data_IF_624297057664
#
_entry.id   IF_624297057664
#
_cell.length_a   1.000
_cell.length_b   1.000
_cell.length_c   1.000
_cell.angle_alpha   90.00
_cell.angle_beta   90.00
_cell.angle_gamma   90.00
#
_symmetry.space_group_name_H-M   'P 1'
#
loop_
_entity.id
_entity.type
_entity.pdbx_description
1 polymer ?
#
# COMPACT_ATOMS: atom_id res chain seq x y z
N UNK A 1 -22.43 -13.78 -35.75
CA UNK A 1 -20.99 -13.46 -34.79
C UNK A 1 -21.76 -12.49 -34.05
N UNK A 2 -21.57 -12.52 -32.36
CA UNK A 2 -22.32 -11.81 -31.49
C UNK A 2 -20.94 -11.08 -31.01
N UNK A 3 -20.96 -9.97 -31.33
CA UNK A 3 -19.71 -9.17 -31.33
C UNK A 3 -19.60 -9.55 -29.39
N UNK A 4 -18.51 -9.89 -28.89
CA UNK A 4 -18.31 -9.94 -27.85
C UNK A 4 -18.00 -8.38 -27.78
N UNK A 5 -19.08 -7.77 -26.63
CA UNK A 5 -18.40 -6.68 -26.21
C UNK A 5 -16.89 -6.86 -24.73
N UNK A 6 -15.74 -6.00 -25.21
CA UNK A 6 -15.06 -6.81 -23.89
C UNK A 6 -15.16 -6.12 -22.53
N UNK A 7 -15.41 -6.78 -21.94
CA UNK A 7 -15.72 -6.83 -20.51
C UNK A 7 -14.77 -5.48 -19.92
N UNK A 8 -15.49 -3.94 -19.85
CA UNK A 8 -14.83 -3.25 -19.46
C UNK A 8 -13.97 -3.83 -17.93
N UNK A 9 -12.56 -3.87 -17.95
CA UNK A 9 -11.77 -3.35 -16.33
C UNK A 9 -11.94 -2.55 -15.70
N UNK A 10 -12.89 -3.15 -14.81
CA UNK A 10 -12.51 -1.93 -13.79
C UNK A 10 -11.76 -1.52 -12.77
N UNK A 11 -11.30 -0.80 -11.83
CA UNK A 11 -10.51 -0.38 -11.09
C UNK A 11 -11.11 0.02 -9.74
N UNK A 12 -11.37 -0.31 -8.47
CA UNK A 12 -11.71 0.71 -7.25
C UNK A 12 -10.90 1.36 -6.83
N UNK A 13 -10.50 2.61 -6.23
CA UNK A 13 -9.61 3.40 -5.40
C UNK A 13 -9.75 3.50 -4.22
N UNK A 14 -8.89 3.21 -3.47
CA UNK A 14 -8.81 3.88 -1.95
C UNK A 14 -10.38 4.14 -1.09
N UNK A 15 -11.00 4.57 -1.46
CA UNK A 15 -12.14 5.06 -0.89
C UNK A 15 -13.64 4.81 -1.52
N UNK A 16 -14.48 4.34 -0.66
CA UNK A 16 -16.20 4.68 -1.24
C UNK A 16 -16.80 5.70 -0.82
N UNK A 17 -17.49 6.38 -1.68
CA UNK A 17 -18.51 7.68 -1.25
C UNK A 17 -19.14 6.97 0.15
N UNK A 18 -19.65 6.10 0.12
CA UNK A 18 -19.76 5.92 1.33
C UNK A 18 -19.08 5.48 2.91
N UNK A 19 -19.27 5.67 3.62
CA UNK A 19 -18.65 5.21 5.21
C UNK A 19 -17.99 3.71 5.09
N UNK A 20 -18.68 2.91 4.42
CA UNK A 20 -18.62 1.49 4.68
C UNK A 20 -17.27 1.01 4.38
N UNK A 21 -16.22 1.62 3.62
CA UNK A 21 -14.93 1.58 3.36
C UNK A 21 -13.97 3.19 3.69
N UNK A 22 -13.59 3.48 5.12
CA UNK A 22 -13.13 4.21 5.13
C UNK A 22 -12.03 4.15 6.31
N UNK A 23 -11.04 3.67 6.38
CA UNK A 23 -9.88 3.47 7.07
C UNK A 23 -9.13 4.88 7.87
N UNK A 24 -8.91 4.11 8.94
CA UNK A 24 -8.45 4.78 10.45
C UNK A 24 -6.98 5.19 9.86
N UNK A 25 -6.67 6.57 10.23
CA UNK A 25 -5.39 7.04 10.24
C UNK A 25 -5.05 7.62 11.94
N UNK A 26 -4.22 8.09 11.88
CA UNK A 26 -3.46 9.08 13.15
C UNK A 26 -2.59 10.11 12.71
N UNK A 27 -2.35 11.25 13.21
CA UNK A 27 -1.21 11.93 12.98
C UNK A 27 -0.07 11.72 13.91
N UNK A 28 0.88 12.41 13.12
CA UNK A 28 2.35 11.95 13.85
C UNK A 28 2.21 12.74 15.62
N UNK A 29 1.70 14.59 14.92
CA UNK A 29 1.17 15.55 16.25
C UNK A 29 0.28 14.42 17.61
N UNK A 30 -0.82 13.82 17.04
CA UNK A 30 -1.29 13.26 18.24
C UNK A 30 -0.98 12.01 18.63
N UNK A 31 -0.27 10.89 17.77
CA UNK A 31 0.00 9.93 18.35
C UNK A 31 1.45 10.42 19.40
N UNK A 32 1.98 11.21 19.02
CA UNK A 32 3.20 11.65 20.68
C UNK A 32 2.64 12.22 21.11
N UNK A 33 1.23 12.86 21.91
CA UNK A 33 1.18 12.66 22.86
C UNK A 33 0.63 11.68 23.90
N UNK A 34 1.03 11.11 23.73
CA UNK A 34 0.47 9.86 24.35
C UNK A 34 1.92 9.07 25.19
N UNK A 35 1.90 8.04 25.90
CA UNK A 35 2.69 7.43 26.53
C UNK A 35 3.16 6.18 25.43
N UNK A 36 3.97 5.41 25.26
CA UNK A 36 4.37 4.65 24.61
C UNK A 36 3.41 3.50 24.53
N UNK A 37 3.14 2.74 25.43
CA UNK A 37 2.02 1.99 25.53
C UNK A 37 0.44 1.85 25.10
N UNK A 38 0.16 3.51 25.03
CA UNK A 38 -0.51 3.67 24.52
C UNK A 38 -0.50 3.88 23.13
N UNK A 39 0.44 4.67 22.31
CA UNK A 39 0.98 4.58 21.61
C UNK A 39 0.90 3.45 20.48
N UNK A 40 1.52 1.89 21.16
CA UNK A 40 0.92 0.97 20.67
C UNK A 40 0.03 0.20 20.30
N UNK A 41 -0.81 0.19 21.66
CA UNK A 41 -2.14 -0.33 21.67
C UNK A 41 -3.21 0.99 20.80
N UNK A 42 -3.38 2.12 20.35
CA UNK A 42 -3.75 3.18 19.30
C UNK A 42 -3.19 2.59 17.91
N UNK A 43 -2.09 2.32 17.48
CA UNK A 43 -1.77 1.54 16.40
C UNK A 43 -1.78 -0.12 15.99
N UNK A 44 -1.90 -0.56 17.30
CA UNK A 44 -2.82 -1.98 17.20
C UNK A 44 -4.20 -1.87 16.64
N UNK A 45 -5.02 -0.91 17.31
CA UNK A 45 -6.41 -1.11 17.12
C UNK A 45 -6.89 -0.52 15.76
N UNK A 46 -5.95 0.79 15.27
CA UNK A 46 -6.03 1.59 13.97
C UNK A 46 -5.82 0.00 13.02
N UNK A 47 -4.71 -0.55 12.84
CA UNK A 47 -4.20 -1.86 11.81
C UNK A 47 -5.53 -2.89 11.94
N UNK A 48 -5.99 -3.39 13.51
CA UNK A 48 -7.26 -4.06 13.22
C UNK A 48 -8.13 -3.55 12.18
N UNK A 49 -8.33 -2.31 12.55
CA UNK A 49 -9.66 -1.65 11.81
C UNK A 49 -9.35 -1.72 10.62
N UNK A 50 -7.97 -1.28 10.30
CA UNK A 50 -7.77 -1.44 8.48
C UNK A 50 -7.85 -2.66 7.55
N UNK A 51 -7.72 -3.86 8.55
CA UNK A 51 -7.15 -5.16 7.72
C UNK A 51 -8.72 -5.53 7.33
N UNK A 52 -9.73 -5.18 9.12
CA UNK A 52 -10.99 -5.86 8.53
C UNK A 52 -11.40 -5.15 7.09
N UNK A 53 -11.60 -3.74 6.87
CA UNK A 53 -11.79 -3.12 5.73
C UNK A 53 -11.19 -3.08 4.87
N UNK A 54 -9.88 -3.66 4.77
CA UNK A 54 -9.50 -4.39 3.81
C UNK A 54 -10.11 -5.48 3.14
N UNK A 55 -10.24 -6.32 4.11
CA UNK A 55 -11.25 -7.46 3.56
C UNK A 55 -12.63 -6.95 2.92
N UNK A 56 -13.61 -6.19 3.51
CA UNK A 56 -14.66 -5.68 3.43
C UNK A 56 -14.44 -5.23 1.67
N UNK A 57 -13.39 -4.45 1.26
CA UNK A 57 -13.09 -3.70 -0.10
C UNK A 57 -12.68 -5.02 -1.29
N UNK A 58 -12.09 -6.30 -0.43
CA UNK A 58 -11.93 -7.00 -1.36
C UNK A 58 -13.21 -7.90 -1.89
N UNK A 59 -13.87 -8.64 -0.97
CA UNK A 59 -15.33 -9.02 -1.18
C UNK A 59 -16.22 -7.90 -1.85
N UNK A 60 -15.84 -6.64 -1.90
CA UNK A 60 -16.39 -5.88 -2.72
C UNK A 60 -16.55 -5.85 -3.90
N UNK A 61 -15.17 -6.03 -3.90
CA UNK A 61 -14.39 -6.01 -5.41
C UNK A 61 -15.15 -7.05 -6.30
N UNK A 62 -15.03 -8.37 -5.25
CA UNK A 62 -15.37 -9.54 -6.38
C UNK A 62 -16.74 -9.34 -6.53
N UNK A 63 -17.76 -9.36 -5.73
CA UNK A 63 -19.03 -9.19 -5.65
C UNK A 63 -19.79 -8.14 -7.01
N UNK A 64 -18.85 -7.40 -7.29
CA UNK A 64 -18.94 -6.38 -8.30
C UNK A 64 -17.91 -6.87 -9.56
N UNK A 65 -17.20 -7.69 -9.67
CA UNK A 65 -16.42 -8.69 -10.40
C UNK A 65 -15.34 -7.43 -10.78
N UNK A 66 -15.04 -6.23 -10.09
CA UNK A 66 -13.66 -5.65 -9.97
C UNK A 66 -12.82 -6.26 -9.72
N UNK A 67 -11.80 -6.57 -10.76
CA UNK A 67 -10.33 -6.91 -10.92
C UNK A 67 -9.28 -6.34 -10.66
N UNK A 68 -9.41 -4.90 -10.00
CA UNK A 68 -8.67 -4.42 -9.34
C UNK A 68 -9.15 -3.51 -8.76
N UNK A 69 -7.77 -3.37 -6.93
CA UNK A 69 -8.01 -2.80 -6.26
C UNK A 69 -6.66 -2.08 -5.42
N UNK A 70 -7.15 -0.65 -5.93
CA UNK A 70 -5.94 0.32 -5.62
C UNK A 70 -5.90 0.79 -3.75
N UNK A 71 -5.14 -0.45 -3.66
CA UNK A 71 -5.47 0.12 -1.60
C UNK A 71 -5.10 1.43 -1.32
N UNK A 72 -5.45 1.49 -0.23
CA UNK A 72 -4.95 3.13 0.02
C UNK A 72 -3.42 3.04 0.86
N UNK A 73 -2.90 3.74 0.77
CA UNK A 73 -1.21 4.24 1.38
C UNK A 73 -1.50 4.16 2.78
N UNK A 74 -1.98 4.36 3.04
CA UNK A 74 -2.16 5.07 4.74
C UNK A 74 -3.13 3.58 5.51
N UNK A 75 -3.22 2.34 5.01
CA UNK A 75 -3.16 1.42 5.60
C UNK A 75 -2.54 0.79 6.80
N UNK A 76 -1.66 0.99 7.10
CA UNK A 76 -0.56 0.60 8.25
C UNK A 76 0.23 1.74 8.61
N UNK A 77 -0.64 3.43 8.96
CA UNK A 77 0.34 4.33 9.30
C UNK A 77 1.52 3.99 10.42
N UNK A 78 2.60 4.62 10.11
CA UNK A 78 4.13 3.88 11.04
C UNK A 78 4.77 3.10 10.77
N UNK A 79 4.36 2.69 10.04
CA UNK A 79 4.93 1.25 9.67
C UNK A 79 5.93 1.18 9.15
N UNK A 80 6.51 2.62 8.70
CA UNK A 80 8.12 2.74 8.44
C UNK A 80 8.88 3.22 9.50
N UNK A 81 8.31 3.04 10.45
CA UNK A 81 8.75 3.12 12.23
C UNK A 81 9.31 2.12 12.97
N UNK A 82 10.10 1.86 13.63
CA UNK A 82 10.40 0.45 14.08
C UNK A 82 9.04 -0.25 15.15
N UNK A 83 8.66 0.46 16.23
CA UNK A 83 7.13 0.29 16.66
C UNK A 83 5.94 -0.30 15.41
N UNK A 84 5.63 0.16 14.85
CA UNK A 84 4.75 0.22 13.92
C UNK A 84 5.03 -1.27 12.95
N UNK A 85 6.23 -1.49 12.31
CA UNK A 85 6.74 -2.55 11.71
C UNK A 85 6.27 -3.74 12.67
N UNK A 86 6.88 -3.47 14.40
CA UNK A 86 6.51 -4.76 15.03
C UNK A 86 5.23 -5.18 14.96
N UNK A 87 4.43 -3.87 15.13
CA UNK A 87 3.15 -4.15 15.26
C UNK A 87 2.26 -5.01 14.42
N UNK A 88 2.77 -4.70 12.62
CA UNK A 88 2.23 -5.11 11.62
C UNK A 88 3.11 -6.38 11.57
N UNK A 89 3.92 -6.92 11.78
CA UNK A 89 4.29 -8.19 12.30
C UNK A 89 3.65 -9.25 12.53
N UNK A 90 3.09 -8.58 13.78
CA UNK A 90 1.39 -9.79 14.38
C UNK A 90 0.78 -10.27 13.53
N UNK A 91 0.24 -9.16 12.69
CA UNK A 91 -0.88 -9.78 11.51
C UNK A 91 -0.44 -10.30 10.25
N UNK A 92 1.20 -11.16 10.04
CA UNK A 92 1.33 -11.71 9.26
C UNK A 92 0.26 -12.46 8.50
N UNK A 93 0.26 -13.48 9.43
CA UNK A 93 -0.60 -14.44 8.82
C UNK A 93 -2.15 -14.06 8.56
N UNK A 94 -2.82 -13.36 9.24
CA UNK A 94 -4.29 -12.48 8.53
C UNK A 94 -3.77 -12.02 7.24
N UNK A 95 -2.60 -11.02 6.97
CA UNK A 95 -2.48 -10.25 6.27
C UNK A 95 -2.10 -11.25 4.75
N UNK A 96 -1.44 -12.55 5.18
CA UNK A 96 -1.05 -13.25 3.97
C UNK A 96 -2.65 -13.93 3.74
N UNK A 97 -3.22 -14.47 4.56
CA UNK A 97 -4.86 -15.52 4.46
C UNK A 97 -5.46 -13.74 3.56
N UNK A 98 -5.67 -12.89 3.44
CA UNK A 98 -6.36 -11.86 2.72
C UNK A 98 -5.96 -11.39 1.40
N UNK A 99 -4.53 -11.55 1.32
CA UNK A 99 -3.87 -11.36 0.17
C UNK A 99 -3.73 -12.31 -0.63
N UNK A 100 -4.00 -13.80 -0.70
CA UNK A 100 -3.89 -14.95 -1.28
C UNK A 100 -5.32 -15.24 -1.39
N UNK A 101 -5.93 -14.69 -0.60
CA UNK A 101 -7.58 -15.18 -1.07
C UNK A 101 -8.16 -13.96 -1.91
N UNK A 102 -7.29 -12.79 -2.15
CA UNK A 102 -7.41 -11.51 -3.45
C UNK A 102 -6.56 -12.33 -4.53
N UNK A 103 -5.68 -12.70 -4.49
CA UNK A 103 -5.18 -13.23 -5.46
C UNK A 103 -5.13 -14.50 -5.98
N UNK A 104 -6.22 -15.46 -5.55
CA UNK A 104 -6.71 -16.59 -6.28
C UNK A 104 -7.99 -16.54 -7.14
N UNK A 105 -8.64 -15.43 -6.08
CA UNK A 105 -10.15 -14.55 -7.19
C UNK A 105 -9.64 -13.98 -8.53
N UNK A 106 -8.24 -13.77 -9.05
CA UNK A 106 -7.79 -12.83 -9.44
C UNK A 106 -8.08 -11.42 -9.53
N UNK A 107 -7.67 -11.10 -7.89
CA UNK A 107 -8.40 -9.45 -7.98
C UNK A 107 -7.02 -9.21 -7.56
N UNK A 108 -6.48 -8.66 -8.42
CA UNK A 108 -4.77 -7.34 -8.42
C UNK A 108 -4.96 -6.27 -7.54
N UNK A 109 -4.60 -6.13 -6.09
CA UNK A 109 -3.72 -5.15 -5.67
C UNK A 109 -2.88 -4.61 -5.72
N UNK A 110 -2.69 -3.54 -5.82
CA UNK A 110 -1.88 -2.20 -6.04
C UNK A 110 -1.47 -0.91 -5.12
N UNK A 111 -0.48 -0.52 -5.38
CA UNK A 111 -0.49 0.38 -4.56
C UNK A 111 0.17 1.95 -4.88
N UNK A 112 -0.75 3.50 -4.97
CA UNK A 112 -0.10 4.52 -5.33
C UNK A 112 0.43 5.25 -3.89
N UNK A 113 1.76 4.97 -3.61
CA UNK A 113 2.57 5.65 -2.00
C UNK A 113 1.97 7.30 -2.89
N UNK A 114 2.44 8.10 -1.72
CA UNK A 114 1.76 9.44 -1.61
C UNK A 114 2.96 10.57 -2.48
N UNK A 115 2.89 11.54 -2.72
CA UNK A 115 3.58 12.57 -3.53
C UNK A 115 4.74 13.08 -2.41
N UNK A 116 5.00 12.69 -1.78
CA UNK A 116 6.28 12.50 -0.70
C UNK A 116 7.06 11.72 -1.03
N UNK A 117 6.82 10.95 -1.75
CA UNK A 117 8.21 10.04 -2.54
C UNK A 117 8.64 10.44 -3.65
N UNK A 118 9.81 11.04 -3.63
CA UNK A 118 10.78 11.99 -4.68
C UNK A 118 11.80 11.16 -5.05
N UNK A 119 12.02 10.38 -5.65
CA UNK A 119 13.43 9.75 -6.32
C UNK A 119 14.31 10.70 -6.61
N UNK A 120 13.59 11.26 -7.38
CA UNK A 120 14.30 12.23 -8.85
C UNK A 120 14.88 13.72 -7.48
N UNK A 121 14.83 13.65 -6.45
CA UNK A 121 15.60 14.67 -5.57
C UNK A 121 17.20 14.96 -5.88
N UNK A 122 17.39 16.11 -5.42
CA UNK A 122 19.19 16.13 -5.12
C UNK A 122 19.66 16.09 -3.97
N UNK A 123 18.99 16.31 -2.73
CA UNK A 123 18.35 16.15 -1.43
C UNK A 123 18.72 14.53 -1.70
N UNK A 124 19.94 13.25 -1.06
CA UNK A 124 20.01 12.05 -0.59
C UNK A 124 19.00 12.58 1.03
N UNK A 125 19.07 13.05 1.84
CA UNK A 125 18.04 12.70 2.58
C UNK A 125 16.72 12.52 2.07
N UNK A 126 15.80 13.35 1.47
CA UNK A 126 14.96 13.22 0.37
C UNK A 126 14.62 11.48 0.09
N UNK A 127 15.54 11.49 -0.57
CA UNK A 127 15.70 9.94 -1.95
C UNK A 127 15.43 8.79 -0.51
N UNK A 128 16.33 8.95 0.87
CA UNK A 128 16.38 7.72 1.64
C UNK A 128 15.02 7.58 2.14
N UNK A 129 14.70 8.28 2.40
CA UNK A 129 13.06 9.01 3.13
C UNK A 129 12.09 8.42 2.20
N UNK A 130 12.02 8.70 0.98
CA UNK A 130 11.66 7.86 -0.25
C UNK A 130 11.59 6.63 -0.75
N UNK A 131 12.65 6.23 -0.34
CA UNK A 131 13.12 4.46 -0.45
C UNK A 131 12.76 3.66 0.77
N UNK A 132 12.94 4.08 2.05
CA UNK A 132 12.10 4.29 3.48
C UNK A 132 10.38 3.84 3.69
N UNK A 133 9.94 4.90 2.80
CA UNK A 133 8.68 4.52 2.43
C UNK A 133 8.26 3.65 1.54
N UNK A 134 8.51 3.18 0.06
CA UNK A 134 8.57 2.24 -0.44
C UNK A 134 8.87 0.75 0.05
N UNK A 135 10.05 0.88 0.77
CA UNK A 135 10.21 -0.57 1.89
C UNK A 135 8.86 -0.95 2.30
N UNK A 136 8.57 -0.04 3.30
CA UNK A 136 7.06 0.23 3.87
C UNK A 136 6.16 -0.95 3.15
N UNK A 137 5.36 0.21 2.00
CA UNK A 137 4.75 -0.48 1.04
C UNK A 137 5.08 -1.66 0.47
N UNK A 138 6.37 -2.29 0.20
CA UNK A 138 6.73 -3.61 -0.54
C UNK A 138 6.90 -4.14 0.33
N UNK A 139 6.86 -4.12 2.09
CA UNK A 139 6.72 -5.33 3.01
C UNK A 139 5.46 -5.29 3.60
N UNK A 140 4.39 -4.49 3.07
CA UNK A 140 3.05 -4.86 3.40
C UNK A 140 2.66 -5.64 2.19
N UNK A 141 3.02 -5.54 0.97
CA UNK A 141 2.65 -6.58 0.00
C UNK A 141 3.18 -7.86 0.01
N UNK A 142 4.56 -7.52 0.06
CA UNK A 142 5.35 -9.30 1.04
C UNK A 142 4.23 -9.61 1.72
N UNK A 143 3.79 -9.22 3.36
CA UNK A 143 3.24 -9.58 4.01
C UNK A 143 1.70 -10.02 3.40
N UNK A 144 1.18 -9.33 2.39
CA UNK A 144 -0.04 -10.17 1.59
C UNK A 144 0.00 -10.86 0.48
N UNK A 145 1.11 -11.41 0.41
CA UNK A 145 1.61 -12.61 -0.30
C UNK A 145 1.67 -12.44 -1.84
N UNK A 146 1.76 -10.85 -1.78
CA UNK A 146 1.25 -10.49 -3.40
C UNK A 146 2.88 -10.91 -4.24
N UNK A 147 2.56 -11.10 -5.45
CA UNK A 147 3.61 -11.44 -6.18
C UNK A 147 4.74 -9.84 -6.81
N UNK A 148 5.93 -10.14 -6.76
CA UNK A 148 6.85 -8.84 -7.63
C UNK A 148 6.86 -9.02 -8.71
N UNK A 149 6.15 -8.35 -9.26
CA UNK A 149 5.73 -8.40 -10.63
C UNK A 149 4.52 -7.24 -10.81
N UNK A 150 4.69 -6.59 -12.24
CA UNK A 150 3.22 -5.72 -12.40
C UNK A 150 1.87 -6.31 -12.22
N UNK A 151 1.88 -7.34 -11.81
CA UNK A 151 0.92 -7.52 -10.82
C UNK A 151 0.25 -6.91 -10.30
N UNK A 152 1.08 -6.77 -9.06
CA UNK A 152 0.88 -5.94 -7.85
C UNK A 152 1.71 -4.51 -7.84
N UNK A 153 1.09 -3.99 -8.63
CA UNK A 153 1.78 -2.40 -9.16
C UNK A 153 1.97 -1.86 -7.64
N UNK A 154 3.35 -1.46 -7.57
CA UNK A 154 3.20 0.23 -6.98
C UNK A 154 4.08 1.60 -7.56
N UNK A 155 2.13 2.44 -8.35
CA UNK A 155 2.67 3.42 -9.11
C UNK A 155 3.34 4.43 -8.45
N UNK A 156 4.66 5.07 -8.13
CA UNK A 156 5.40 6.11 -7.76
C UNK A 156 4.99 7.76 -8.55
N UNK A 157 5.03 8.86 -8.01
CA UNK A 157 4.98 10.01 -8.78
C UNK A 157 6.44 9.91 -9.43
N UNK A 158 6.73 10.56 -10.54
CA UNK A 158 8.09 10.75 -10.98
C UNK A 158 9.28 12.00 -10.91
N UNK A 159 8.40 12.30 -9.74
CA UNK A 159 9.01 13.39 -8.60
C UNK A 159 9.13 14.42 -9.41
N UNK A 160 10.55 15.71 -9.86
CA UNK A 160 10.58 16.64 -10.56
C UNK A 160 10.45 16.73 -12.18
N UNK A 161 9.65 17.64 -12.55
CA UNK A 161 9.76 17.81 -13.96
C UNK A 161 11.38 17.74 -14.60
N UNK A 162 12.17 17.25 -15.96
CA UNK A 162 13.28 17.36 -16.38
C UNK A 162 14.59 16.36 -15.79
N UNK A 163 13.86 15.44 -15.15
CA UNK A 163 14.80 14.63 -14.43
C UNK A 163 14.68 12.70 -14.23
N UNK A 164 14.32 12.62 -15.51
CA UNK A 164 14.09 11.38 -15.65
C UNK A 164 15.12 10.51 -15.63
N UNK A 165 16.37 10.85 -15.96
CA UNK A 165 17.76 10.13 -15.96
C UNK A 165 17.91 10.11 -14.54
N UNK A 166 17.49 11.12 -13.94
CA UNK A 166 17.79 10.61 -12.16
C UNK A 166 17.06 9.70 -11.85
N UNK A 167 15.44 9.70 -11.94
CA UNK A 167 14.74 9.01 -11.75
C UNK A 167 15.12 7.30 -11.56
N UNK A 168 15.49 6.67 -13.01
CA UNK A 168 16.00 5.70 -13.30
C UNK A 168 17.17 5.04 -12.78
N UNK A 169 18.46 6.19 -12.86
CA UNK A 169 19.28 5.78 -12.04
C UNK A 169 18.80 5.05 -10.51
N UNK A 170 18.08 6.18 -10.28
CA UNK A 170 17.69 5.76 -8.58
C UNK A 170 16.78 4.49 -8.62
N UNK A 171 15.72 4.42 -9.87
CA UNK A 171 14.83 3.10 -9.74
C UNK A 171 16.21 1.52 -9.91
N UNK A 172 16.94 1.83 -10.59
CA UNK A 172 17.87 0.80 -10.74
C UNK A 172 18.60 0.27 -9.86
N UNK A 173 18.73 0.96 -8.62
CA UNK A 173 19.55 1.28 -7.45
C UNK A 173 18.35 0.56 -6.24
N UNK A 174 16.97 0.79 -6.46
CA UNK A 174 15.93 0.04 -5.42
C UNK A 174 16.39 -1.35 -5.07
N UNK A 175 16.36 -1.78 -3.87
CA UNK A 175 15.76 -3.02 -3.49
C UNK A 175 15.09 -3.91 -4.57
N UNK A 176 15.26 -5.08 -4.66
CA UNK A 176 14.55 -5.99 -5.51
C UNK A 176 12.88 -5.94 -4.87
N UNK A 177 12.77 -5.87 -3.82
CA UNK A 177 11.23 -5.54 -3.07
C UNK A 177 10.46 -4.85 -3.29
N UNK A 178 11.29 -3.31 -4.38
CA UNK A 178 10.90 -2.56 -4.30
C UNK A 178 10.87 -2.77 -5.75
N UNK A 179 11.70 -2.89 -6.40
CA UNK A 179 11.72 -2.34 -7.85
C UNK A 179 10.97 -3.62 -9.03
N UNK A 180 10.95 -4.63 -8.38
CA UNK A 180 10.13 -5.38 -9.25
C UNK A 180 8.82 -5.47 -9.23
N UNK A 181 8.03 -4.16 -8.41
CA UNK A 181 6.23 -4.25 -7.97
C UNK A 181 6.50 -2.44 -9.05
#
# INVERSE_FOLDING_TARGET
MKTEFSQNNLGLVCITHSEDIRYKTTTRKHLFTLEKAAQEEKLRFIYTENIARLRKAIEFCLAKNINLYRMTSALFPFADDAMGARILDDFAEELAQIGTHALTNNLRLVLHPDQFVVLSSDSETIVENSVKILKMHARTMDLLNQPRSEWAAMNIHGGKANRIDQLVKQIEKLPDEIRLR
#
